data_IF_941031735716
#
_entry.id   IF_941031735716
#
_cell.length_a   1.000
_cell.length_b   1.000
_cell.length_c   1.000
_cell.angle_alpha   90.00
_cell.angle_beta   90.00
_cell.angle_gamma   90.00
#
_symmetry.space_group_name_H-M   'P 1'
#
loop_
_entity.id
_entity.type
_entity.pdbx_description
1 polymer ?
#
# COMPACT_ATOMS: atom_id res chain seq x y z
N UNK A 1 -3.52 -19.22 -3.37
CA UNK A 1 -3.25 -18.71 -1.94
C UNK A 1 -4.56 -17.36 -2.21
N UNK A 2 -4.45 -17.59 -0.82
CA UNK A 2 -5.60 -16.02 -0.53
C UNK A 2 -4.51 -14.87 -0.10
N UNK A 3 -5.17 -14.27 -1.00
CA UNK A 3 -4.86 -12.52 -1.23
C UNK A 3 -5.58 -12.12 -0.20
N UNK A 4 -4.40 -11.70 1.01
CA UNK A 4 -4.40 -10.63 2.25
C UNK A 4 -5.17 -9.09 1.40
N UNK A 5 -6.46 -8.69 2.08
CA UNK A 5 -7.10 -7.51 1.96
C UNK A 5 -5.74 -6.53 2.48
N UNK A 6 -5.78 -5.52 1.93
CA UNK A 6 -5.43 -3.73 2.04
C UNK A 6 -5.26 -3.67 3.75
N UNK A 7 -6.46 -3.87 4.38
CA UNK A 7 -6.95 -3.11 5.61
C UNK A 7 -6.12 -4.43 6.53
N UNK A 8 -6.62 -5.70 6.30
CA UNK A 8 -5.83 -6.62 6.84
C UNK A 8 -4.41 -6.56 7.21
N UNK A 9 -3.78 -5.82 6.07
CA UNK A 9 -2.32 -6.10 5.86
C UNK A 9 -1.52 -4.86 6.77
N UNK A 10 -2.60 -4.03 6.75
CA UNK A 10 -2.45 -2.40 7.33
C UNK A 10 -2.25 -2.90 8.54
N UNK A 11 -3.42 -3.59 9.45
CA UNK A 11 -3.96 -3.61 10.61
C UNK A 11 -3.18 -4.80 11.38
N UNK A 12 -2.10 -5.60 10.42
CA UNK A 12 -1.05 -6.03 10.99
C UNK A 12 0.27 -5.89 11.00
N UNK A 13 0.61 -4.84 10.01
CA UNK A 13 1.77 -4.38 10.22
C UNK A 13 1.90 -2.96 11.04
N UNK A 14 0.76 -2.25 11.75
CA UNK A 14 0.42 -1.52 13.13
C UNK A 14 0.81 -2.61 14.06
N UNK A 15 0.07 -3.25 14.42
CA UNK A 15 0.21 -4.32 15.45
C UNK A 15 1.87 -4.44 15.81
N UNK A 16 2.15 -4.81 14.64
CA UNK A 16 3.57 -5.59 14.24
C UNK A 16 4.87 -4.43 14.84
N UNK A 17 4.32 -3.13 14.32
CA UNK A 17 5.06 -1.59 14.61
C UNK A 17 5.38 -1.87 16.00
N UNK A 18 3.71 -1.92 16.73
CA UNK A 18 3.28 -1.94 18.32
C UNK A 18 4.06 -3.00 19.32
N UNK A 19 4.69 -4.23 18.96
CA UNK A 19 5.44 -5.48 19.15
C UNK A 19 6.90 -4.81 19.31
N UNK A 20 7.41 -4.42 18.12
CA UNK A 20 8.53 -4.03 18.45
C UNK A 20 9.14 -2.39 18.94
N UNK A 21 7.78 -1.49 19.11
CA UNK A 21 8.23 -0.44 19.73
C UNK A 21 8.38 -0.62 21.23
N UNK A 22 7.43 -2.37 22.00
CA UNK A 22 7.57 -2.31 23.40
C UNK A 22 9.03 -2.65 23.64
N UNK A 23 9.76 -3.30 22.99
CA UNK A 23 10.71 -3.71 23.09
C UNK A 23 11.03 -4.93 24.08
N UNK A 24 9.74 -5.64 24.33
CA UNK A 24 9.85 -6.83 25.12
C UNK A 24 10.34 -8.00 24.53
N UNK A 25 10.29 -7.88 23.05
CA UNK A 25 10.82 -8.72 22.05
C UNK A 25 12.17 -9.74 22.16
N UNK A 26 12.82 -10.57 22.07
CA UNK A 26 14.08 -11.17 22.29
C UNK A 26 14.51 -10.72 20.74
N UNK A 27 16.21 -10.39 20.48
CA UNK A 27 16.33 -10.63 19.12
C UNK A 27 16.31 -11.18 18.06
N UNK A 28 15.60 -12.51 17.75
CA UNK A 28 15.23 -13.15 17.14
C UNK A 28 13.82 -13.30 17.03
N UNK A 29 13.22 -13.12 17.87
CA UNK A 29 11.85 -12.10 17.57
C UNK A 29 11.70 -11.12 16.62
N UNK A 30 12.13 -10.18 17.11
CA UNK A 30 12.16 -8.63 16.57
C UNK A 30 12.70 -9.03 15.16
N UNK A 31 13.82 -9.29 14.68
CA UNK A 31 14.14 -10.00 13.28
C UNK A 31 12.83 -10.27 12.76
N UNK A 32 12.54 -11.61 13.27
CA UNK A 32 10.94 -12.33 12.49
C UNK A 32 9.73 -11.11 12.10
N UNK A 33 9.99 -10.12 12.61
CA UNK A 33 8.57 -9.27 13.31
C UNK A 33 8.97 -8.13 12.14
N UNK A 34 10.36 -7.81 12.29
CA UNK A 34 10.96 -7.30 10.93
C UNK A 34 10.32 -7.64 9.95
N UNK A 35 10.80 -8.69 9.26
CA UNK A 35 10.97 -9.07 8.36
C UNK A 35 9.44 -9.47 7.35
N UNK A 36 8.35 -10.04 8.66
CA UNK A 36 7.19 -10.22 8.34
C UNK A 36 6.91 -8.42 8.69
N UNK A 37 6.67 -7.34 8.96
CA UNK A 37 6.65 -6.25 8.76
C UNK A 37 7.14 -5.58 7.03
N UNK A 38 8.19 -5.94 7.02
CA UNK A 38 8.80 -6.04 5.62
C UNK A 38 8.04 -5.92 4.42
N UNK A 39 7.81 -7.36 4.05
CA UNK A 39 6.57 -8.10 3.25
C UNK A 39 4.82 -7.71 3.64
N UNK A 40 4.52 -7.17 4.57
CA UNK A 40 3.45 -6.46 4.77
C UNK A 40 3.17 -5.22 4.01
N UNK A 41 4.70 -4.31 4.41
CA UNK A 41 4.67 -3.25 3.88
C UNK A 41 4.54 -2.81 2.39
N UNK A 42 5.88 -4.11 1.82
CA UNK A 42 5.43 -4.76 0.01
C UNK A 42 4.03 -4.91 -0.24
N UNK A 43 3.43 -5.02 0.09
CA UNK A 43 1.96 -5.60 0.05
C UNK A 43 0.85 -4.33 0.04
N UNK A 44 0.72 -3.77 1.07
CA UNK A 44 -0.09 -2.41 0.89
C UNK A 44 0.54 -1.39 -0.37
N UNK A 45 1.98 -1.49 0.00
CA UNK A 45 2.50 -0.27 -1.54
C UNK A 45 2.19 -1.23 -2.58
N UNK A 46 1.76 -2.67 -3.16
CA UNK A 46 1.25 -3.24 -4.15
C UNK A 46 0.16 -2.58 -4.37
N UNK A 47 -0.72 -2.96 -3.57
CA UNK A 47 -2.34 -2.41 -3.37
C UNK A 47 -2.72 -1.07 -3.80
N UNK A 48 -1.70 -0.21 -2.93
CA UNK A 48 -1.99 1.06 -3.41
C UNK A 48 -1.55 1.85 -4.91
N UNK A 49 -0.59 1.24 -5.72
CA UNK A 49 -0.18 1.90 -6.54
C UNK A 49 -1.05 0.68 -7.56
N UNK A 50 -2.06 -0.69 -7.30
CA UNK A 50 -2.93 -1.28 -8.50
C UNK A 50 -4.33 -0.41 -8.08
N UNK A 51 -4.77 0.18 -6.90
CA UNK A 51 -5.71 1.04 -6.54
C UNK A 51 -5.21 2.39 -7.12
N UNK A 52 -4.61 3.24 -7.13
CA UNK A 52 -4.01 4.43 -8.04
C UNK A 52 -3.99 4.31 -9.45
N UNK A 53 -3.36 3.14 -10.06
CA UNK A 53 -3.43 2.88 -11.45
C UNK A 53 -5.00 2.66 -12.13
N UNK A 54 -5.85 2.09 -11.06
CA UNK A 54 -7.17 1.90 -11.49
C UNK A 54 -8.41 3.24 -11.90
N UNK A 55 -7.44 4.45 -10.84
CA UNK A 55 -7.95 5.78 -10.91
C UNK A 55 -7.56 6.54 -12.05
N UNK A 56 -6.08 6.30 -12.42
CA UNK A 56 -5.60 6.74 -13.77
C UNK A 56 -6.25 6.92 -14.64
N UNK A 57 -6.82 5.43 -15.00
CA UNK A 57 -7.76 4.98 -15.84
C UNK A 57 -8.91 5.90 -15.70
N UNK A 58 -9.80 6.83 -14.77
CA UNK A 58 -10.91 6.74 -14.66
C UNK A 58 -10.98 8.61 -14.56
N UNK A 59 -9.94 9.03 -15.44
CA UNK A 59 -9.83 10.60 -15.58
C UNK A 59 -11.20 11.09 -16.51
N UNK A 60 -12.29 12.09 -15.63
CA UNK A 60 -13.02 12.66 -16.54
C UNK A 60 -12.62 13.65 -17.58
N UNK A 61 -13.09 13.32 -18.71
CA UNK A 61 -12.26 14.52 -20.03
C UNK A 61 -13.43 15.83 -19.67
N UNK A 62 -12.92 16.95 -20.45
CA UNK A 62 -13.46 17.84 -20.52
C UNK A 62 -15.00 17.97 -21.08
N UNK A 63 -15.40 16.71 -21.56
CA UNK A 63 -17.04 16.72 -22.04
C UNK A 63 -17.65 15.81 -20.80
N UNK A 64 -16.90 15.73 -19.84
CA UNK A 64 -17.30 15.19 -18.70
C UNK A 64 -17.42 12.93 -19.06
N UNK A 65 -16.61 12.75 -20.17
CA UNK A 65 -16.14 11.42 -20.34
C UNK A 65 -15.47 10.94 -19.20
N UNK A 66 -15.55 9.31 -19.23
CA UNK A 66 -14.23 8.65 -18.51
C UNK A 66 -13.16 8.56 -19.39
N UNK A 67 -11.76 9.37 -19.62
CA UNK A 67 -10.55 9.02 -20.73
C UNK A 67 -9.71 8.26 -19.26
N UNK A 68 -9.16 7.05 -20.20
CA UNK A 68 -7.78 6.64 -20.06
C UNK A 68 -6.53 7.77 -19.86
N UNK A 69 -5.88 7.94 -18.91
CA UNK A 69 -4.66 8.93 -19.12
C UNK A 69 -3.42 9.17 -18.29
N UNK A 70 -2.61 8.94 -18.44
CA UNK A 70 -0.81 8.57 -17.67
C UNK A 70 -1.44 10.03 -16.52
N UNK A 71 -0.30 9.40 -15.45
CA UNK A 71 -0.12 9.95 -14.54
C UNK A 71 0.49 11.34 -14.53
N UNK A 72 2.15 11.20 -15.37
CA UNK A 72 2.54 11.90 -15.20
C UNK A 72 2.29 14.01 -16.52
N UNK A 73 0.87 13.39 -17.20
CA UNK A 73 0.24 14.36 -17.75
C UNK A 73 -0.93 15.13 -17.26
N UNK A 74 -1.13 14.42 -16.13
CA UNK A 74 -1.86 14.90 -14.54
C UNK A 74 -1.39 16.08 -14.25
N UNK A 75 -0.12 16.30 -14.11
CA UNK A 75 0.77 17.30 -13.12
C UNK A 75 1.10 18.75 -14.16
N UNK A 76 0.98 18.13 -15.30
CA UNK A 76 1.50 19.38 -16.52
C UNK A 76 0.54 20.25 -16.90
N UNK A 77 -0.50 20.37 -16.56
CA UNK A 77 -1.79 21.29 -16.45
C UNK A 77 -1.77 22.15 -15.71
N UNK A 78 -0.87 22.91 -15.12
CA UNK A 78 -1.13 24.35 -13.94
C UNK A 78 -0.48 25.47 -14.86
#
# INVERSE_FOLDING_TARGET
>A
MAEIKFEEALKRLEKIVEELETGELSLDEALRRYQEGIELSRICNQRLESAKKKIDLLVKNKKGELELRPLEETEKEQ
#
